data_IF_759105962268
#
_entry.id   IF_759105962268
#
_cell.length_a   1.000
_cell.length_b   1.000
_cell.length_c   1.000
_cell.angle_alpha   90.00
_cell.angle_beta   90.00
_cell.angle_gamma   90.00
#
_symmetry.space_group_name_H-M   'P 1'
#
loop_
_entity.id
_entity.type
_entity.pdbx_description
1 polymer ?
#
# COMPACT_ATOMS: atom_id res chain seq x y z
N UNK A 1 -10.72 -10.84 -12.60
CA UNK A 1 -9.87 -12.19 -12.47
C UNK A 1 -9.51 -11.59 -11.13
N UNK A 2 -9.74 -11.93 -9.95
CA UNK A 2 -9.08 -11.47 -8.50
C UNK A 2 -7.66 -11.84 -8.69
N UNK A 3 -7.00 -10.91 -7.75
CA UNK A 3 -5.64 -11.26 -7.74
C UNK A 3 -5.48 -12.94 -6.77
N UNK A 4 -4.80 -13.20 -7.39
CA UNK A 4 -4.44 -14.16 -6.57
C UNK A 4 -3.72 -14.23 -4.65
N UNK A 5 -3.32 -12.84 -4.80
CA UNK A 5 -3.07 -12.50 -3.54
C UNK A 5 -4.02 -12.33 -2.62
N UNK A 6 -5.27 -11.62 -3.03
CA UNK A 6 -6.40 -11.29 -2.17
C UNK A 6 -7.79 -11.90 -1.90
N UNK A 7 -7.23 -13.31 -2.57
CA UNK A 7 -7.89 -15.01 -1.65
C UNK A 7 -7.25 -15.50 -0.62
N UNK A 8 -6.44 -14.32 -0.24
CA UNK A 8 -5.76 -14.92 1.30
C UNK A 8 -6.27 -13.53 2.11
N UNK A 9 -7.28 -12.95 1.88
CA UNK A 9 -7.59 -11.55 2.66
C UNK A 9 -8.63 -11.84 3.45
N UNK A 10 -8.56 -12.36 4.51
CA UNK A 10 -9.10 -12.84 5.18
C UNK A 10 -10.23 -13.91 4.89
N UNK A 11 -10.57 -15.51 5.79
CA UNK A 11 -11.01 -16.27 5.51
C UNK A 11 -12.81 -16.24 5.76
N UNK A 12 -13.66 -16.90 5.36
CA UNK A 12 -15.15 -17.11 5.29
C UNK A 12 -15.50 -17.35 6.67
N UNK A 13 -14.42 -17.99 7.30
CA UNK A 13 -14.81 -17.93 8.93
C UNK A 13 -14.48 -16.89 10.14
N UNK A 14 -13.86 -16.04 9.75
CA UNK A 14 -13.78 -14.29 9.90
C UNK A 14 -14.46 -13.51 9.13
N UNK A 15 -14.86 -13.49 8.41
CA UNK A 15 -16.35 -12.78 7.46
C UNK A 15 -17.86 -13.88 8.04
N UNK A 16 -18.66 -12.44 7.71
CA UNK A 16 -19.97 -13.21 7.93
C UNK A 16 -20.35 -13.77 6.46
N UNK A 17 -21.35 -14.73 6.84
CA UNK A 17 -21.74 -15.61 4.95
C UNK A 17 -22.06 -14.67 4.22
N UNK A 18 -21.26 -15.17 2.90
CA UNK A 18 -21.69 -14.19 1.79
C UNK A 18 -20.98 -12.91 1.66
N UNK A 19 -20.38 -12.33 2.63
CA UNK A 19 -19.40 -11.20 3.01
C UNK A 19 -18.13 -11.34 1.77
N UNK A 20 -17.44 -9.98 1.53
CA UNK A 20 -16.18 -10.04 1.28
C UNK A 20 -15.78 -8.72 2.09
N UNK A 21 -14.22 -8.75 1.76
CA UNK A 21 -13.67 -7.83 3.01
C UNK A 21 -13.45 -6.55 2.19
N UNK A 22 -13.67 -6.60 0.54
CA UNK A 22 -14.30 -5.09 -0.02
C UNK A 22 -15.75 -4.38 0.15
N UNK A 23 -15.95 -5.04 0.73
CA UNK A 23 -17.36 -4.75 0.91
C UNK A 23 -17.42 -3.82 2.04
N UNK A 24 -18.16 -2.39 2.05
CA UNK A 24 -17.88 -1.52 3.27
C UNK A 24 -18.96 -1.82 4.34
N UNK A 25 -20.10 -2.95 4.24
CA UNK A 25 -20.49 -3.98 5.67
C UNK A 25 -19.69 -4.63 6.04
N UNK A 26 -18.50 -5.25 5.23
CA UNK A 26 -17.79 -6.70 6.37
C UNK A 26 -16.92 -5.32 7.06
N UNK A 27 -16.53 -4.48 6.50
CA UNK A 27 -16.04 -3.14 7.59
C UNK A 27 -16.56 -2.54 8.74
N UNK A 28 -17.99 -2.89 8.38
CA UNK A 28 -18.72 -1.99 9.29
C UNK A 28 -18.87 -3.89 10.63
N UNK A 29 -19.18 -4.63 9.88
CA UNK A 29 -19.04 -6.13 10.94
C UNK A 29 -17.85 -6.49 11.66
N UNK A 30 -16.41 -5.79 11.46
CA UNK A 30 -15.00 -5.91 11.62
C UNK A 30 -14.86 -4.58 12.78
N UNK A 31 -15.71 -3.62 12.67
CA UNK A 31 -15.61 -2.58 13.26
C UNK A 31 -15.40 -3.37 15.21
N UNK A 32 -15.84 -4.42 15.51
CA UNK A 32 -15.56 -5.40 16.69
C UNK A 32 -14.56 -6.10 16.02
N UNK A 33 -13.83 -6.80 17.01
CA UNK A 33 -12.71 -7.96 16.25
C UNK A 33 -13.37 -8.80 15.98
N UNK A 34 -13.35 -10.09 14.97
CA UNK A 34 -13.84 -11.08 14.93
C UNK A 34 -13.13 -12.19 16.22
N UNK A 35 -13.66 -13.03 16.51
CA UNK A 35 -13.50 -13.78 17.82
C UNK A 35 -12.16 -13.85 18.17
N UNK A 36 -11.52 -15.49 18.06
CA UNK A 36 -10.02 -15.87 17.97
C UNK A 36 -9.05 -15.18 16.48
N UNK A 37 -8.87 -13.75 16.38
CA UNK A 37 -8.30 -13.46 15.36
C UNK A 37 -6.91 -13.33 16.02
N UNK A 38 -6.05 -13.94 14.82
CA UNK A 38 -4.27 -13.38 15.02
C UNK A 38 -3.97 -13.24 13.99
N UNK A 39 -2.95 -12.16 13.83
CA UNK A 39 -2.80 -10.98 13.02
C UNK A 39 -1.45 -11.92 12.31
N UNK A 40 -0.63 -12.78 13.43
CA UNK A 40 0.22 -13.74 12.20
C UNK A 40 -0.06 -14.38 11.29
N UNK A 41 -1.47 -15.47 11.14
CA UNK A 41 -1.60 -16.71 10.97
C UNK A 41 -2.33 -15.60 9.44
N UNK A 42 -3.20 -13.84 9.18
CA UNK A 42 -3.39 -13.28 8.14
C UNK A 42 -2.09 -13.57 7.81
N UNK A 43 -1.05 -12.95 8.02
CA UNK A 43 -0.09 -12.08 7.64
C UNK A 43 1.06 -13.22 6.79
N UNK A 44 0.74 -14.67 7.55
CA UNK A 44 1.62 -15.54 6.73
C UNK A 44 0.87 -16.11 5.40
N UNK A 45 -0.47 -16.03 5.89
CA UNK A 45 -0.99 -16.84 5.22
C UNK A 45 -0.85 -16.28 3.74
N UNK A 46 -1.28 -14.75 3.60
CA UNK A 46 -1.16 -13.88 2.51
C UNK A 46 1.05 -13.77 2.26
N UNK A 47 1.38 -14.43 2.76
CA UNK A 47 3.11 -14.07 1.92
C UNK A 47 3.31 -15.75 1.59
N UNK A 48 3.07 -16.80 2.53
CA UNK A 48 2.52 -17.82 1.54
C UNK A 48 1.99 -18.63 0.33
N UNK A 49 1.40 -17.54 0.56
CA UNK A 49 0.57 -17.47 -1.02
C UNK A 49 1.10 -16.68 -2.21
N UNK A 50 1.84 -15.25 -2.11
CA UNK A 50 2.19 -14.48 -2.42
C UNK A 50 3.92 -15.43 -2.91
N UNK A 51 4.53 -16.09 -2.16
CA UNK A 51 5.55 -17.30 -2.54
C UNK A 51 4.92 -18.14 -2.94
N UNK A 52 4.35 -18.70 -3.15
CA UNK A 52 3.83 -19.68 -3.81
C UNK A 52 3.12 -19.51 -5.83
N UNK A 53 3.14 -18.59 -5.46
CA UNK A 53 2.57 -17.67 -6.81
C UNK A 53 4.45 -17.44 -7.34
N UNK A 54 4.75 -17.04 -6.41
CA UNK A 54 6.45 -16.66 -7.51
C UNK A 54 6.95 -17.97 -7.62
N UNK A 55 6.50 -18.97 -7.22
CA UNK A 55 7.43 -19.90 -7.44
C UNK A 55 6.57 -20.76 -8.70
N UNK A 56 5.16 -20.42 -9.09
CA UNK A 56 4.73 -20.54 -10.06
C UNK A 56 4.80 -19.21 -11.55
N UNK A 57 5.85 -18.28 -11.18
CA UNK A 57 5.71 -17.43 -12.15
C UNK A 57 6.25 -17.68 -13.37
N UNK A 58 5.64 -16.84 -14.30
CA UNK A 58 6.23 -17.53 -15.79
C UNK A 58 8.20 -16.90 -15.92
N UNK A 59 8.58 -18.15 -17.03
CA UNK A 59 10.31 -17.74 -16.59
C UNK A 59 10.51 -16.43 -17.12
N UNK A 60 9.64 -15.16 -17.26
CA UNK A 60 10.28 -14.25 -18.10
C UNK A 60 10.51 -13.40 -16.95
N UNK A 61 11.39 -12.46 -17.20
CA UNK A 61 11.69 -11.34 -15.84
C UNK A 61 10.59 -10.11 -16.07
N UNK A 62 10.31 -9.95 -14.64
CA UNK A 62 9.35 -8.96 -14.03
C UNK A 62 9.29 -7.83 -14.67
N UNK A 63 8.77 -6.49 -14.76
CA UNK A 63 8.89 -5.55 -15.49
C UNK A 63 10.34 -4.58 -14.33
N UNK A 64 10.86 -4.40 -15.12
CA UNK A 64 11.88 -3.28 -14.50
C UNK A 64 11.44 -1.79 -13.51
N UNK A 65 10.56 -1.99 -14.13
CA UNK A 65 9.95 -0.38 -13.20
C UNK A 65 9.24 -0.98 -11.52
N UNK A 66 9.21 -1.98 -11.55
CA UNK A 66 9.09 -2.75 -10.29
C UNK A 66 9.96 -1.76 -8.87
N UNK A 67 9.32 -1.32 -7.56
CA UNK A 67 9.94 -0.94 -7.19
C UNK A 67 10.99 0.20 -6.89
N UNK A 68 11.13 0.86 -8.39
CA UNK A 68 11.56 2.42 -9.21
C UNK A 68 11.09 3.34 -8.57
N UNK A 69 11.29 4.12 -7.75
CA UNK A 69 11.28 5.78 -7.14
C UNK A 69 10.43 6.06 -9.16
N UNK A 70 9.75 6.75 -8.82
CA UNK A 70 9.21 7.61 -10.07
C UNK A 70 9.89 9.11 -10.39
N UNK A 71 10.43 9.84 -10.79
CA UNK A 71 11.32 10.97 -10.68
C UNK A 71 9.99 11.96 -10.74
N UNK A 72 10.30 13.10 -10.09
CA UNK A 72 9.00 14.35 -9.92
C UNK A 72 9.23 15.40 -10.63
N UNK A 73 10.67 15.60 -11.34
CA UNK A 73 11.21 16.58 -11.75
C UNK A 73 10.68 17.17 -13.70
N UNK A 74 9.58 16.13 -13.95
CA UNK A 74 9.15 15.94 -15.32
C UNK A 74 7.43 16.68 -14.60
N UNK A 75 7.11 17.50 -14.94
CA UNK A 75 5.84 18.32 -14.54
C UNK A 75 4.62 18.39 -15.46
N UNK A 76 5.35 17.72 -16.91
CA UNK A 76 4.82 16.95 -18.37
C UNK A 76 3.78 15.12 -17.53
N UNK A 77 4.77 14.86 -16.46
CA UNK A 77 4.08 13.38 -15.67
C UNK A 77 2.97 13.27 -14.44
N UNK A 78 3.33 15.04 -14.08
CA UNK A 78 2.86 15.37 -12.77
C UNK A 78 1.24 15.96 -12.92
N UNK A 79 0.81 16.62 -14.34
CA UNK A 79 0.36 17.73 -14.70
C UNK A 79 -1.37 16.41 -14.50
N UNK A 80 -2.05 17.70 -13.37
CA UNK A 80 -3.94 17.10 -13.11
C UNK A 80 -4.21 17.12 -14.57
N UNK A 81 -3.63 16.83 -15.62
CA UNK A 81 -4.50 16.86 -17.29
C UNK A 81 -6.33 16.41 -17.15
N UNK A 82 -6.95 17.96 -17.34
CA UNK A 82 -8.56 18.29 -17.17
C UNK A 82 -8.93 16.64 -17.38
N UNK A 83 -8.51 15.47 -17.47
CA UNK A 83 -9.53 14.24 -18.21
C UNK A 83 -9.44 13.35 -17.18
N UNK A 84 -8.91 13.19 -16.06
CA UNK A 84 -8.53 12.46 -15.13
C UNK A 84 -9.60 12.61 -14.01
N UNK A 85 -10.96 12.20 -14.00
CA UNK A 85 -11.93 12.17 -12.85
C UNK A 85 -11.91 11.40 -11.67
N UNK A 86 -10.45 10.96 -10.96
CA UNK A 86 -10.36 10.35 -9.43
C UNK A 86 -9.83 11.64 -9.08
N UNK A 87 -10.54 11.23 -7.95
CA UNK A 87 -10.01 12.49 -6.82
C UNK A 87 -9.03 11.63 -6.55
N UNK A 88 -8.75 10.46 -5.79
CA UNK A 88 -7.32 9.83 -5.46
C UNK A 88 -6.52 10.30 -6.38
N UNK A 89 -6.12 10.45 -7.60
CA UNK A 89 -5.52 10.58 -8.51
C UNK A 89 -5.35 12.17 -8.77
N UNK A 90 -5.59 12.73 -8.70
CA UNK A 90 -5.52 13.88 -8.66
C UNK A 90 -4.99 15.01 -7.47
N UNK A 91 -5.69 14.20 -6.62
CA UNK A 91 -4.82 14.54 -4.73
C UNK A 91 -3.41 14.39 -4.96
N UNK A 92 -3.10 12.72 -5.78
CA UNK A 92 -1.47 12.39 -5.76
C UNK A 92 -1.01 13.31 -6.27
N UNK A 93 -1.00 13.84 -7.50
CA UNK A 93 -0.31 14.85 -8.43
C UNK A 93 -0.43 16.02 -7.65
N UNK A 94 -1.22 16.39 -6.95
CA UNK A 94 -1.38 18.16 -6.23
C UNK A 94 -0.24 17.55 -5.05
N UNK A 95 -0.25 16.41 -4.21
CA UNK A 95 0.95 16.40 -3.25
C UNK A 95 2.41 16.79 -3.93
N UNK A 96 2.47 15.67 -5.06
CA UNK A 96 3.75 15.62 -5.52
C UNK A 96 3.98 17.04 -6.46
N UNK A 97 3.39 17.62 -6.87
CA UNK A 97 3.78 19.02 -7.04
C UNK A 97 3.94 20.26 -5.86
N UNK A 98 3.15 20.14 -4.97
CA UNK A 98 3.45 20.62 -3.56
C UNK A 98 4.72 20.27 -2.88
N UNK A 99 4.69 19.03 -2.64
CA UNK A 99 6.39 18.40 -2.07
C UNK A 99 6.89 17.61 -2.88
N UNK A 100 7.13 17.97 -4.13
CA UNK A 100 8.01 16.81 -5.19
C UNK A 100 9.53 16.40 -4.85
N UNK A 101 10.27 17.06 -4.00
CA UNK A 101 11.54 16.11 -3.12
C UNK A 101 10.85 15.17 -2.14
N UNK A 102 9.85 15.14 -1.35
CA UNK A 102 9.92 13.99 -0.10
C UNK A 102 8.68 13.20 -0.94
N UNK A 103 8.38 13.63 -2.02
CA UNK A 103 6.96 12.08 -2.41
C UNK A 103 7.45 11.75 -3.51
N UNK A 104 6.90 10.75 -3.55
CA UNK A 104 6.50 10.33 -5.39
C UNK A 104 5.43 9.07 -5.38
N UNK A 105 5.09 8.78 -6.43
CA UNK A 105 3.87 8.31 -6.91
C UNK A 105 4.01 7.04 -7.84
N UNK A 106 2.83 6.46 -7.53
CA UNK A 106 2.02 4.83 -8.24
C UNK A 106 3.59 4.05 -8.79
N UNK A 107 3.93 4.14 -7.48
CA UNK A 107 5.37 2.94 -7.67
C UNK A 107 4.87 1.35 -8.16
N UNK A 108 5.00 0.89 -8.86
CA UNK A 108 4.57 -0.48 -9.75
C UNK A 108 5.09 -1.36 -8.93
N UNK A 109 4.55 -2.09 -8.00
CA UNK A 109 5.16 -3.27 -7.16
C UNK A 109 5.24 -4.67 -7.62
N UNK A 110 4.02 -4.80 -8.54
CA UNK A 110 3.69 -6.89 -9.32
C UNK A 110 3.68 -6.55 -10.77
N UNK A 111 4.53 -5.83 -11.50
CA UNK A 111 3.58 -5.81 -13.15
C UNK A 111 4.75 -7.03 -13.80
N UNK A 112 4.08 -8.18 -14.26
CA UNK A 112 4.56 -9.20 -14.95
C UNK A 112 5.22 -9.86 -13.50
N UNK A 113 4.67 -10.09 -12.56
CA UNK A 113 5.66 -10.83 -11.70
C UNK A 113 4.84 -11.49 -11.25
N UNK A 114 3.35 -12.08 -11.41
CA UNK A 114 2.41 -13.01 -11.80
C UNK A 114 2.05 -14.00 -12.35
N UNK A 115 1.80 -13.25 -13.88
CA UNK A 115 1.55 -13.52 -15.14
C UNK A 115 1.11 -12.13 -15.78
N UNK A 116 0.49 -12.75 -17.15
CA UNK A 116 0.51 -11.54 -18.21
C UNK A 116 -0.65 -11.08 -18.18
N UNK A 117 -1.72 -11.45 -17.21
CA UNK A 117 -3.33 -10.84 -16.49
C UNK A 117 -3.42 -10.24 -15.32
N UNK A 118 -3.23 -11.30 -14.46
CA UNK A 118 -2.79 -10.76 -13.12
C UNK A 118 -2.38 -9.79 -12.66
N UNK A 119 -2.45 -9.02 -11.71
CA UNK A 119 -1.60 -7.63 -11.01
C UNK A 119 -1.29 -6.75 -11.28
N UNK A 120 -1.13 -6.68 -13.00
CA UNK A 120 -0.68 -6.04 -13.81
C UNK A 120 -0.71 -4.08 -13.09
N UNK A 121 -1.70 -3.47 -11.86
CA UNK A 121 -2.32 -2.24 -11.83
C UNK A 121 -1.60 -2.28 -10.68
N UNK A 122 -1.40 -3.07 -9.61
CA UNK A 122 -0.68 -2.91 -8.32
C UNK A 122 0.43 -1.68 -8.37
N UNK A 123 0.14 -1.08 -7.71
CA UNK A 123 0.89 0.28 -7.41
C UNK A 123 0.64 0.74 -5.80
N UNK A 124 1.81 1.21 -5.48
CA UNK A 124 1.45 2.45 -4.19
C UNK A 124 1.27 3.81 -4.36
N UNK A 125 0.37 4.01 -4.10
CA UNK A 125 0.06 5.37 -4.46
C UNK A 125 0.86 6.44 -4.61
N UNK A 126 1.30 6.47 -2.64
CA UNK A 126 2.26 7.53 -2.60
C UNK A 126 3.39 6.89 -1.68
N UNK A 127 4.81 7.19 -2.04
CA UNK A 127 5.91 6.73 -1.60
C UNK A 127 6.23 8.09 -1.04
N UNK A 128 6.20 8.57 0.64
CA UNK A 128 7.08 9.52 1.58
C UNK A 128 8.54 9.05 1.55
N UNK A 129 9.29 9.70 1.13
CA UNK A 129 10.68 9.60 1.65
C UNK A 129 11.47 10.19 2.42
N UNK A 130 11.81 9.84 3.31
CA UNK A 130 11.64 10.19 4.95
C UNK A 130 14.02 10.38 4.92
N UNK A 131 13.64 11.92 4.55
CA UNK A 131 15.01 12.85 3.79
C UNK A 131 15.87 12.50 4.94
N UNK A 132 16.41 12.32 5.82
CA UNK A 132 17.32 12.14 6.83
C UNK A 132 18.63 10.57 6.85
N UNK A 133 17.61 9.52 5.83
CA UNK A 133 18.51 8.09 5.52
C UNK A 133 18.56 7.56 4.42
N UNK A 134 17.56 7.53 3.51
CA UNK A 134 16.88 7.58 2.25
C UNK A 134 16.49 5.80 2.22
N UNK A 135 16.38 5.23 3.54
CA UNK A 135 16.73 4.25 3.84
C UNK A 135 14.60 3.97 4.61
N UNK A 136 14.13 4.82 4.76
CA UNK A 136 12.98 4.72 5.61
C UNK A 136 11.88 5.56 4.62
N UNK A 137 10.80 4.15 4.39
CA UNK A 137 9.79 4.60 2.95
C UNK A 137 8.41 4.68 4.08
N UNK A 138 7.52 5.66 3.58
CA UNK A 138 6.05 4.91 3.92
C UNK A 138 5.46 4.76 2.64
N UNK A 139 4.84 3.59 2.78
CA UNK A 139 3.92 3.34 1.88
C UNK A 139 2.50 4.02 1.85
N UNK A 140 1.73 4.47 0.62
CA UNK A 140 0.51 4.85 1.57
C UNK A 140 -0.68 4.60 0.30
N UNK A 141 -1.22 4.12 0.51
CA UNK A 141 -2.26 3.62 0.04
C UNK A 141 -3.43 4.91 0.40
N UNK A 142 -3.87 5.68 -1.04
CA UNK A 142 -4.33 7.04 -0.13
C UNK A 142 -5.89 7.01 -0.76
N UNK A 143 -6.90 7.41 0.10
CA UNK A 143 -8.15 7.35 -0.48
C UNK A 143 -9.17 8.53 -0.27
N UNK A 144 -10.39 8.71 -0.32
CA UNK A 144 -10.92 10.30 -0.49
C UNK A 144 -12.45 9.55 0.17
N UNK A 145 -13.07 9.10 -0.75
CA UNK A 145 -14.44 8.53 -0.83
C UNK A 145 -14.82 7.34 -1.07
N UNK A 146 -13.89 6.66 -1.64
CA UNK A 146 -14.42 5.05 -2.54
C UNK A 146 -14.00 4.16 -1.15
N UNK A 147 -14.71 2.85 -1.71
CA UNK A 147 -14.22 1.59 -0.99
C UNK A 147 -14.26 2.01 0.77
N UNK A 148 -13.39 0.99 1.76
CA UNK A 148 -13.36 0.99 3.11
C UNK A 148 -11.70 1.32 3.87
N UNK A 149 -12.15 1.46 4.84
CA UNK A 149 -10.61 1.24 5.67
C UNK A 149 -10.06 -0.01 5.69
N UNK A 150 -11.12 -0.96 5.81
CA UNK A 150 -10.62 -2.52 5.58
C UNK A 150 -10.33 -2.85 4.48
N UNK A 151 -10.80 -2.54 3.89
CA UNK A 151 -10.25 -2.66 1.83
C UNK A 151 -9.01 -1.90 1.97
N UNK A 152 -8.56 -0.77 1.99
CA UNK A 152 -7.39 0.12 1.49
C UNK A 152 -6.07 -0.44 2.66
N UNK A 153 -6.59 -1.01 3.93
CA UNK A 153 -4.99 -1.65 4.56
C UNK A 153 -5.06 -3.07 3.81
N UNK A 154 -6.23 -4.00 3.36
CA UNK A 154 -5.44 -5.20 2.84
C UNK A 154 -5.08 -4.74 1.90
N UNK A 155 -5.13 -3.74 0.70
CA UNK A 155 -4.19 -3.33 -0.14
C UNK A 155 -2.96 -3.12 -0.33
N UNK A 156 -2.67 -2.07 0.92
CA UNK A 156 -1.54 -1.75 1.11
C UNK A 156 -0.56 -2.93 2.00
N UNK A 157 -1.17 -3.47 2.60
CA UNK A 157 -0.40 -4.76 3.46
C UNK A 157 -0.16 -6.00 2.39
N UNK A 158 -0.92 -6.29 1.01
CA UNK A 158 -0.75 -6.86 0.16
C UNK A 158 0.54 -6.11 -0.76
N UNK A 159 0.70 -5.51 -0.80
CA UNK A 159 1.94 -4.50 -1.34
C UNK A 159 3.22 -4.46 -0.37
N UNK A 160 2.80 -4.26 0.68
CA UNK A 160 4.07 -4.24 1.60
C UNK A 160 4.68 -5.96 1.77
N UNK A 161 3.93 -6.82 1.50
CA UNK A 161 4.32 -8.30 1.56
C UNK A 161 5.37 -8.47 0.40
N UNK A 162 4.51 -7.95 -0.72
CA UNK A 162 5.15 -8.36 -2.25
C UNK A 162 6.69 -7.52 -2.06
N UNK A 163 6.63 -6.43 -1.32
CA UNK A 163 7.74 -5.93 -1.63
C UNK A 163 8.42 -6.71 -0.30
N UNK A 164 8.34 -7.44 0.53
CA UNK A 164 9.37 -8.19 1.22
C UNK A 164 9.52 -9.48 0.26
N UNK A 165 8.33 -9.98 0.00
CA UNK A 165 8.97 -11.52 -1.20
C UNK A 165 9.66 -10.40 -1.73
N UNK A 166 9.86 -9.90 -2.25
CA UNK A 166 10.70 -9.55 -3.31
C UNK A 166 12.32 -8.77 -3.35
N UNK A 167 12.80 -8.21 -1.97
CA UNK A 167 13.66 -8.53 -0.91
C UNK A 167 14.04 -9.75 -1.05
N UNK A 168 13.99 -10.33 -0.52
CA UNK A 168 14.40 -11.75 -0.50
C UNK A 168 14.36 -12.41 -1.77
N UNK A 169 13.94 -12.05 -2.87
CA UNK A 169 14.15 -12.86 -3.98
C UNK A 169 14.79 -12.39 -5.40
N UNK A 170 15.60 -10.70 -4.42
CA UNK A 170 15.87 -10.14 -5.41
C UNK A 170 17.14 -10.64 -6.47
N UNK A 171 18.04 -10.83 -5.81
CA UNK A 171 19.41 -11.64 -6.63
C UNK A 171 19.72 -12.54 -7.16
N UNK A 172 18.30 -13.74 -6.78
CA UNK A 172 18.84 -15.41 -7.34
C UNK A 172 17.85 -15.58 -8.71
N UNK A 173 16.64 -14.73 -8.75
CA UNK A 173 15.63 -15.45 -9.00
C UNK A 173 14.79 -14.05 -9.92
N UNK A 174 14.42 -12.73 -9.24
CA UNK A 174 13.71 -12.07 -10.19
C UNK A 174 14.69 -11.00 -10.86
N UNK A 175 16.06 -11.13 -10.96
CA UNK A 175 17.06 -10.53 -11.31
C UNK A 175 17.10 -8.73 -11.64
N UNK A 176 16.63 -8.12 -10.47
CA UNK A 176 16.27 -6.83 -9.98
C UNK A 176 17.60 -6.44 -10.36
N UNK A 177 18.06 -5.15 -10.95
CA UNK A 177 19.06 -4.23 -11.13
C UNK A 177 19.48 -3.86 -9.89
N UNK A 178 19.86 -3.99 -8.98
CA UNK A 178 20.11 -3.50 -7.17
C UNK A 178 20.28 -2.34 -7.05
N UNK A 179 21.26 -1.47 -8.38
CA UNK A 179 21.73 -0.15 -8.16
C UNK A 179 21.06 0.78 -8.44
N UNK A 180 19.75 0.52 -8.96
CA UNK A 180 18.58 1.38 -9.15
C UNK A 180 17.21 1.29 -8.55
N UNK A 181 17.57 0.53 -6.98
CA UNK A 181 16.27 0.19 -6.62
C UNK A 181 16.56 0.23 -5.24
N UNK A 182 16.61 1.79 -4.22
CA UNK A 182 17.12 2.25 -3.25
C UNK A 182 16.13 1.74 -1.95
N UNK A 183 14.69 1.25 -2.69
CA UNK A 183 14.01 0.94 -2.04
C UNK A 183 13.71 -0.40 -1.56
N UNK A 184 14.36 -1.24 -2.33
CA UNK A 184 14.79 -2.76 -1.57
C UNK A 184 15.60 -2.56 -0.45
N UNK A 185 16.52 -1.47 -0.31
CA UNK A 185 17.37 -1.36 0.56
C UNK A 185 17.11 -0.91 1.88
N UNK A 186 15.76 -0.78 1.85
CA UNK A 186 15.43 -0.15 3.21
C UNK A 186 15.52 -0.79 4.13
N UNK A 187 15.72 0.18 5.42
CA UNK A 187 15.66 -0.33 6.72
C UNK A 187 14.21 -0.24 7.44
N UNK A 188 13.69 0.76 7.18
CA UNK A 188 12.23 0.73 7.89
C UNK A 188 11.02 0.98 6.36
N UNK A 189 9.79 0.40 6.19
CA UNK A 189 8.63 0.48 5.58
C UNK A 189 7.84 0.59 6.43
N UNK A 190 7.14 1.75 6.46
CA UNK A 190 5.56 1.99 7.11
C UNK A 190 4.71 1.98 6.22
N UNK A 191 3.57 0.18 6.13
CA UNK A 191 2.48 1.11 5.41
C UNK A 191 1.37 2.00 6.06
N UNK A 192 0.74 2.56 5.32
CA UNK A 192 -0.14 3.73 5.84
C UNK A 192 -1.54 3.62 4.89
N UNK A 193 -2.28 3.92 5.05
CA UNK A 193 -3.93 4.40 5.01
C UNK A 193 -3.72 5.90 4.80
N UNK A 194 -3.86 6.72 4.03
CA UNK A 194 -3.83 7.95 4.25
C UNK A 194 -5.32 8.55 3.73
N UNK A 195 -6.11 9.13 4.40
CA UNK A 195 -7.61 9.49 3.76
C UNK A 195 -8.33 10.67 4.90
N UNK A 196 -9.03 11.34 4.30
CA UNK A 196 -9.79 12.51 5.25
C UNK A 196 -10.26 11.68 6.49
N UNK A 197 -10.34 12.24 7.47
CA UNK A 197 -11.34 12.39 8.87
C UNK A 197 -12.46 11.17 8.40
N UNK A 198 -13.62 11.79 7.50
CA UNK A 198 -14.50 11.39 6.99
C UNK A 198 -14.89 9.68 6.43
N UNK A 199 -13.30 9.62 6.18
CA UNK A 199 -13.42 8.31 5.46
C UNK A 199 -13.30 6.83 6.54
N UNK A 200 -12.66 7.44 7.22
CA UNK A 200 -12.62 6.26 8.74
C UNK A 200 -14.12 6.36 9.20
N UNK A 201 -15.08 7.45 9.37
CA UNK A 201 -15.93 7.31 9.76
C UNK A 201 -16.41 6.69 11.30
N UNK A 202 -17.24 5.81 10.98
CA UNK A 202 -17.60 4.83 12.21
C UNK A 202 -16.87 3.86 12.52
N UNK A 203 -16.27 3.44 11.83
CA UNK A 203 -15.08 2.08 11.66
C UNK A 203 -14.66 2.48 12.84
N UNK A 204 -14.15 1.36 13.41
CA UNK A 204 -13.39 0.86 14.49
C UNK A 204 -12.13 -0.36 14.28
N UNK A 205 -11.30 0.20 13.18
CA UNK A 205 -10.39 -1.07 12.78
C UNK A 205 -8.83 -1.01 14.08
N UNK A 206 -9.01 0.17 15.49
CA UNK A 206 -8.03 -0.63 16.07
C UNK A 206 -7.29 -1.78 16.49
N UNK A 207 -7.94 -2.36 16.17
CA UNK A 207 -7.64 -3.76 16.81
C UNK A 207 -6.74 -4.90 15.45
N UNK A 208 -7.63 -4.24 14.27
CA UNK A 208 -6.78 -4.84 13.05
C UNK A 208 -4.92 -4.26 12.90
N UNK A 209 -4.80 -2.78 13.06
CA UNK A 209 -4.08 -2.09 13.04
C UNK A 209 -3.21 -2.62 14.23
N UNK A 210 -3.20 -3.09 15.31
CA UNK A 210 -2.76 -3.94 16.23
C UNK A 210 -2.43 -5.27 15.93
N UNK A 211 -2.87 -5.68 15.05
CA UNK A 211 -2.97 -7.29 14.43
C UNK A 211 -2.13 -7.47 13.86
N UNK A 212 -2.03 -6.63 12.49
CA UNK A 212 -0.85 -6.50 11.49
C UNK A 212 0.06 -6.26 11.80
N UNK A 213 0.35 -5.49 12.90
CA UNK A 213 1.88 -4.69 13.63
C UNK A 213 2.26 -5.78 14.85
N UNK A 214 1.29 -6.72 14.97
CA UNK A 214 1.74 -7.97 15.59
C UNK A 214 2.11 -9.21 14.87
N UNK A 215 1.49 -8.93 14.01
CA UNK A 215 1.69 -10.20 12.82
C UNK A 215 3.46 -9.94 11.60
N UNK A 216 3.38 -8.56 11.24
CA UNK A 216 4.34 -7.99 10.58
C UNK A 216 6.03 -8.40 11.50
N UNK A 217 5.84 -7.63 12.87
CA UNK A 217 6.76 -7.91 13.69
C UNK A 217 7.14 -9.19 13.99
N UNK A 218 6.39 -10.27 13.67
CA UNK A 218 6.91 -11.93 13.81
C UNK A 218 7.16 -11.56 12.04
N UNK A 219 6.86 -11.50 11.55
CA UNK A 219 7.49 -12.29 9.87
C UNK A 219 8.46 -11.51 9.69
N UNK A 220 8.53 -10.43 9.95
CA UNK A 220 9.78 -9.50 9.26
C UNK A 220 10.74 -9.63 10.26
N UNK A 221 11.23 -11.21 10.73
CA UNK A 221 12.89 -11.14 12.15
C UNK A 221 14.12 -11.40 11.07
N UNK A 222 13.71 -11.07 9.76
CA UNK A 222 15.56 -11.33 8.84
C UNK A 222 15.83 -10.12 8.45
N UNK A 223 17.05 -9.73 8.12
CA UNK A 223 17.89 -9.25 8.00
C UNK A 223 17.70 -7.67 7.89
N UNK A 224 17.36 -6.87 8.44
CA UNK A 224 17.44 -5.54 9.59
C UNK A 224 16.12 -4.71 8.97
N UNK A 225 15.19 -5.30 8.02
CA UNK A 225 14.19 -4.72 7.87
C UNK A 225 12.88 -4.34 8.94
N UNK A 226 12.76 -3.31 9.13
CA UNK A 226 11.14 -3.07 9.99
C UNK A 226 10.05 -2.83 9.14
N UNK A 227 9.09 -3.53 9.40
CA UNK A 227 7.50 -2.78 8.84
C UNK A 227 7.15 -2.72 10.35
N UNK A 228 5.91 -1.24 9.88
CA UNK A 228 4.69 -1.20 10.62
C UNK A 228 3.77 -0.96 10.06
N UNK A 229 2.49 -0.77 10.32
CA UNK A 229 1.32 -0.55 9.57
C UNK A 229 0.49 0.57 10.50
N UNK A 230 -0.16 1.66 10.05
CA UNK A 230 -1.27 2.59 10.36
C UNK A 230 -2.25 3.32 9.76
N UNK A 231 -3.13 3.52 10.70
CA UNK A 231 -3.98 4.65 9.71
C UNK A 231 -3.93 5.87 9.77
N UNK A 232 -3.85 6.70 9.50
CA UNK A 232 -3.58 8.25 9.14
C UNK A 232 -4.72 8.76 8.69
N UNK A 233 -4.85 10.26 8.95
CA UNK A 233 -6.17 11.20 8.31
C UNK A 233 -5.19 12.34 8.35
N UNK A 234 -5.89 13.07 7.44
CA UNK A 234 -5.54 14.55 6.95
C UNK A 234 -7.00 15.54 7.22
N UNK A 235 -6.79 16.95 7.31
CA UNK A 235 -7.94 17.58 8.03
C UNK A 235 -8.32 18.53 7.07
N UNK A 236 -8.02 18.47 5.85
CA UNK A 236 -8.11 19.88 4.60
C UNK A 236 -9.01 18.75 3.70
N UNK A 237 -9.96 19.38 3.61
CA UNK A 237 -11.18 18.81 2.33
C UNK A 237 -10.67 19.18 0.74
N UNK A 238 -10.28 17.88 0.02
CA UNK A 238 -10.32 17.52 -1.52
C UNK A 238 -11.14 18.44 -2.01
N UNK A 239 -10.95 19.45 -3.05
CA UNK A 239 -12.21 19.25 -4.04
C UNK A 239 -10.99 19.35 -5.47
N UNK A 240 -11.70 18.37 -6.42
CA UNK A 240 -11.17 18.18 -7.81
C UNK A 240 -10.49 19.42 -8.41
N UNK A 241 -10.80 20.40 -8.23
CA UNK A 241 -10.40 21.22 -8.99
C UNK A 241 -9.15 21.97 -8.44
N UNK A 242 -8.64 21.71 -7.19
CA UNK A 242 -7.35 22.04 -6.43
C UNK A 242 -6.36 21.40 -7.20
N UNK A 243 -5.30 22.77 -6.77
CA UNK A 243 -3.86 22.12 -7.13
C UNK A 243 -2.44 22.41 -6.00
N UNK A 244 -1.74 21.57 -6.26
CA UNK A 244 -0.40 21.57 -4.92
C UNK A 244 -0.34 22.71 -4.68
N UNK A 245 -0.78 24.12 -5.33
CA UNK A 245 -0.53 25.98 -4.33
C UNK A 245 -1.49 25.61 -3.62
N UNK A 246 -2.67 24.89 -3.72
CA UNK A 246 -4.02 25.09 -2.56
C UNK A 246 -4.36 23.90 -1.36
N UNK A 247 -3.17 23.15 -1.72
CA UNK A 247 -2.50 22.48 0.07
C UNK A 247 -2.00 23.26 0.83
N UNK A 248 -2.17 22.69 2.21
CA UNK A 248 -1.45 23.26 2.89
C UNK A 248 -0.30 23.56 3.11
N UNK A 249 1.11 24.06 3.63
CA UNK A 249 2.08 24.13 3.98
C UNK A 249 2.75 22.88 4.12
N UNK A 250 2.49 22.27 4.61
CA UNK A 250 2.91 21.35 5.38
C UNK A 250 1.31 19.85 4.90
N UNK A 251 1.71 18.57 4.92
CA UNK A 251 0.80 17.65 4.92
C UNK A 251 0.82 16.78 6.39
N UNK A 252 -0.55 17.37 7.17
CA UNK A 252 -0.10 16.92 8.66
C UNK A 252 -0.82 15.69 8.45
N UNK A 253 -0.15 14.65 8.94
CA UNK A 253 -0.87 13.59 8.73
C UNK A 253 -0.65 12.63 10.32
N UNK A 254 -2.02 12.47 10.84
CA UNK A 254 -2.27 12.26 12.24
C UNK A 254 -2.81 11.05 12.39
N UNK A 255 -2.14 9.75 13.41
CA UNK A 255 -2.86 8.93 14.04
C UNK A 255 -4.54 8.92 14.24
N UNK A 256 -5.09 7.42 13.18
CA UNK A 256 -6.57 7.80 13.49
C UNK A 256 -6.75 7.18 14.76
N UNK A 257 -6.28 5.87 15.17
CA UNK A 257 -5.95 5.02 16.68
C UNK A 257 -5.42 4.80 17.66
#
# INVERSE_FOLDING_TARGET
>A
MDAEIDSAFFTKEQLQEGRRYEQKRSCIDLSAPPGQFNGYDLIAAIYDRIEKNLMRRPKRKPSKENWKLRSTSDQGTVNTGEKNTSDEVTLERAIIEKWPTEWTYQMPVASGLFGSTSDKRRSVDLVYIKEKDNRSFDFVELKIASDSPLYAAMEILGYGLVYYASRQDTAKNLKYDSKDLTVLEARKISLCVLAPEAFYGTYNLKWLQKAINDGLERLVDIDSLKMDFRFEKFEFQWKHTMSGSDLPKQLDRKPVY
#
